data_IF_507377223783
#
_entry.id   IF_507377223783
#
_cell.length_a   1.000
_cell.length_b   1.000
_cell.length_c   1.000
_cell.angle_alpha   90.00
_cell.angle_beta   90.00
_cell.angle_gamma   90.00
#
_symmetry.space_group_name_H-M   'P 1'
#
loop_
_entity.id
_entity.type
_entity.pdbx_description
1 polymer ?
#
# COMPACT_ATOMS: atom_id res chain seq x y z
N UNK A 1 1.55 -16.56 -34.33
CA UNK A 1 1.66 -17.35 -33.52
C UNK A 1 2.12 -16.89 -31.67
N UNK A 2 0.62 -16.41 -31.50
CA UNK A 2 0.49 -16.01 -30.10
C UNK A 2 1.14 -16.75 -28.99
N UNK A 3 2.08 -16.01 -28.20
CA UNK A 3 2.69 -16.70 -27.29
C UNK A 3 1.38 -17.25 -25.76
N UNK A 4 1.59 -18.33 -25.56
CA UNK A 4 0.15 -18.26 -24.59
C UNK A 4 0.50 -17.65 -22.93
N UNK A 5 0.03 -16.65 -22.66
CA UNK A 5 -0.22 -15.82 -21.71
C UNK A 5 -0.23 -16.63 -20.63
N UNK A 6 0.55 -16.21 -19.31
CA UNK A 6 1.31 -17.12 -18.54
C UNK A 6 0.35 -17.64 -17.49
N UNK A 7 0.35 -18.62 -16.98
CA UNK A 7 -0.66 -18.83 -15.49
C UNK A 7 -1.17 -17.94 -14.93
N UNK A 8 0.16 -17.45 -14.36
CA UNK A 8 -0.23 -15.64 -13.24
C UNK A 8 -0.82 -14.73 -14.09
N UNK A 9 -0.61 -14.38 -15.17
CA UNK A 9 -1.53 -13.39 -16.00
C UNK A 9 -3.03 -13.46 -16.30
N UNK A 10 -3.25 -14.78 -16.10
CA UNK A 10 -4.48 -15.31 -16.38
C UNK A 10 -5.34 -14.84 -14.77
N UNK A 11 -4.53 -15.70 -13.78
CA UNK A 11 -4.96 -15.13 -12.13
C UNK A 11 -5.06 -14.12 -11.79
N UNK A 12 -4.16 -12.76 -12.38
CA UNK A 12 -4.28 -11.55 -12.39
C UNK A 12 -5.36 -10.99 -13.14
N UNK A 13 -5.83 -11.13 -14.34
CA UNK A 13 -7.20 -10.95 -14.72
C UNK A 13 -8.30 -11.70 -14.06
N UNK A 14 -8.11 -12.74 -13.40
CA UNK A 14 -9.57 -13.14 -12.95
C UNK A 14 -9.78 -12.40 -11.96
N UNK A 15 -8.77 -11.75 -10.96
CA UNK A 15 -8.70 -11.22 -9.65
C UNK A 15 -9.23 -9.62 -9.89
N UNK A 16 -8.92 -9.04 -11.39
CA UNK A 16 -9.30 -7.73 -11.69
C UNK A 16 -10.69 -7.89 -11.95
N UNK A 17 -10.85 -8.95 -12.76
CA UNK A 17 -12.57 -8.77 -13.07
C UNK A 17 -13.43 -9.20 -11.64
N UNK A 18 -12.98 -10.58 -10.79
CA UNK A 18 -13.29 -10.62 -9.50
C UNK A 18 -13.91 -9.06 -8.31
N UNK A 19 -12.55 -8.11 -8.38
CA UNK A 19 -12.54 -7.02 -7.93
C UNK A 19 -13.68 -6.16 -8.69
N UNK A 20 -13.87 -6.12 -9.79
CA UNK A 20 -14.62 -5.37 -10.34
C UNK A 20 -16.20 -5.47 -10.39
N UNK A 21 -16.71 -6.65 -10.28
CA UNK A 21 -17.88 -7.71 -10.26
C UNK A 21 -18.24 -7.06 -8.92
N UNK A 22 -17.19 -6.83 -8.18
CA UNK A 22 -17.67 -6.76 -6.75
C UNK A 22 -17.96 -5.11 -6.33
N UNK A 23 -16.72 -4.13 -7.03
CA UNK A 23 -17.35 -2.89 -6.83
C UNK A 23 -18.56 -2.50 -7.38
N UNK A 24 -18.86 -2.87 -8.48
CA UNK A 24 -20.19 -2.56 -9.32
C UNK A 24 -21.44 -3.42 -8.07
N UNK A 25 -21.26 -4.30 -7.46
CA UNK A 25 -22.36 -4.87 -6.45
C UNK A 25 -22.43 -4.38 -5.40
N UNK A 26 -21.59 -3.61 -4.79
CA UNK A 26 -21.07 -3.15 -3.61
C UNK A 26 -21.85 -1.63 -3.46
N UNK A 27 -22.49 -1.25 -2.69
CA UNK A 27 -22.89 0.27 -2.27
C UNK A 27 -21.99 1.06 -1.49
N UNK A 28 -21.92 1.77 -2.21
CA UNK A 28 -20.96 3.17 -1.22
C UNK A 28 -19.48 2.97 -2.11
N UNK A 29 -18.86 2.10 -2.32
CA UNK A 29 -17.75 1.57 -2.43
C UNK A 29 -17.11 2.04 -4.52
N UNK A 30 -16.29 2.78 -4.54
CA UNK A 30 -15.77 3.42 -5.44
C UNK A 30 -14.45 2.67 -6.19
N UNK A 31 -13.92 2.15 -5.47
CA UNK A 31 -12.69 1.45 -6.01
C UNK A 31 -12.12 0.39 -5.18
N UNK A 32 -11.28 -0.41 -5.31
CA UNK A 32 -10.98 -1.47 -4.55
C UNK A 32 -9.74 -2.46 -5.37
N UNK A 33 -8.25 -2.29 -4.53
CA UNK A 33 -7.14 -2.58 -4.64
C UNK A 33 -6.35 -3.93 -3.93
N UNK A 34 -5.85 -4.96 -4.42
CA UNK A 34 -5.80 -5.91 -3.81
C UNK A 34 -4.13 -5.73 -3.55
N UNK A 35 -3.28 -5.35 -2.62
CA UNK A 35 -1.72 -5.16 -2.56
C UNK A 35 -1.06 -5.98 -1.35
N UNK A 36 0.19 -6.37 -2.21
CA UNK A 36 1.14 -7.26 -0.95
C UNK A 36 1.69 -5.92 -0.03
N UNK A 37 2.15 -6.68 0.85
CA UNK A 37 3.12 -5.69 1.94
C UNK A 37 3.67 -4.91 1.46
N UNK A 38 4.32 -5.01 0.65
CA UNK A 38 5.52 -4.29 0.45
C UNK A 38 4.77 -3.20 -0.70
N UNK A 39 3.53 -2.62 -0.96
CA UNK A 39 2.40 -1.80 -1.31
C UNK A 39 2.67 -1.95 -2.71
N UNK A 40 3.31 -3.19 -3.32
CA UNK A 40 2.91 -3.40 -5.01
C UNK A 40 1.57 -3.96 -5.11
N UNK A 41 0.69 -3.14 -5.90
CA UNK A 41 -0.31 -3.53 -6.68
C UNK A 41 -0.49 -4.98 -7.17
N UNK A 42 -1.79 -5.65 -6.76
CA UNK A 42 -1.90 -7.13 -7.26
C UNK A 42 -2.75 -7.46 -8.39
N UNK A 43 -3.58 -5.62 -7.98
CA UNK A 43 -5.40 -6.27 -8.63
C UNK A 43 -5.76 -5.13 -8.17
N UNK A 44 -6.33 -4.44 -9.45
CA UNK A 44 -7.45 -3.28 -9.09
C UNK A 44 -8.66 -3.37 -9.76
N UNK A 45 -9.79 -2.97 -8.94
CA UNK A 45 -11.30 -2.77 -9.63
C UNK A 45 -11.08 -2.04 -10.73
N UNK A 46 -11.91 -2.02 -12.22
CA UNK A 46 -11.67 -1.05 -12.50
C UNK A 46 -12.05 0.67 -12.61
N UNK A 47 -11.77 0.88 -13.52
CA UNK A 47 -11.98 2.76 -13.49
C UNK A 47 -10.32 3.26 -12.81
N UNK A 48 -9.76 3.03 -11.86
CA UNK A 48 -8.62 3.24 -12.32
C UNK A 48 -7.67 3.34 -12.88
N UNK A 49 -6.62 3.78 -12.87
CA UNK A 49 -5.50 3.71 -14.26
C UNK A 49 -4.79 2.71 -13.07
N UNK A 50 -3.53 2.45 -14.12
CA UNK A 50 -2.74 1.67 -13.60
C UNK A 50 -1.38 2.37 -12.45
N UNK A 51 -1.43 3.54 -12.50
CA UNK A 51 -0.83 4.90 -11.65
C UNK A 51 -1.53 4.94 -10.19
N UNK A 52 -2.64 5.83 -10.73
CA UNK A 52 -3.24 5.70 -9.56
C UNK A 52 -3.36 3.87 -8.72
N UNK A 53 -3.61 3.01 -9.42
CA UNK A 53 -3.65 1.89 -8.48
C UNK A 53 -2.45 1.47 -7.61
N UNK A 54 -1.64 1.97 -8.58
CA UNK A 54 0.17 1.52 -7.45
C UNK A 54 0.10 2.60 -6.51
N UNK A 55 -0.58 4.02 -6.90
CA UNK A 55 -0.79 4.64 -5.75
C UNK A 55 -1.19 5.11 -4.41
N UNK A 56 -2.30 4.35 -4.34
CA UNK A 56 -3.44 3.68 -3.91
C UNK A 56 -2.74 2.55 -2.96
N UNK A 57 -2.14 1.33 -3.52
CA UNK A 57 -1.93 0.65 -2.99
C UNK A 57 -0.38 0.89 -2.25
N UNK A 58 0.43 1.96 -2.63
CA UNK A 58 1.63 2.05 -1.86
C UNK A 58 1.20 3.10 0.08
N UNK A 59 0.03 4.34 -0.41
CA UNK A 59 -0.27 4.82 0.11
C UNK A 59 -1.19 3.65 1.41
N UNK A 60 -1.80 2.71 1.04
CA UNK A 60 -2.30 1.50 2.02
C UNK A 60 -1.61 0.96 2.18
N UNK A 61 -0.55 0.75 1.84
CA UNK A 61 0.73 0.13 2.61
C UNK A 61 1.37 0.54 3.90
N UNK A 62 1.37 1.88 3.85
CA UNK A 62 1.88 3.09 4.62
C UNK A 62 0.96 3.02 6.16
N UNK A 63 -0.28 2.96 5.65
CA UNK A 63 -1.19 2.87 6.65
C UNK A 63 -1.27 1.79 7.76
N UNK A 64 -1.00 0.66 6.73
CA UNK A 64 -1.22 -1.06 7.18
C UNK A 64 -0.10 -1.10 8.29
N UNK A 65 1.34 -0.93 7.52
CA UNK A 65 2.77 -0.76 8.15
C UNK A 65 2.71 -0.02 9.90
N UNK A 66 1.95 1.54 9.97
CA UNK A 66 1.68 2.29 11.15
C UNK A 66 0.52 1.64 11.95
N UNK A 67 -0.81 0.72 11.52
CA UNK A 67 -1.40 0.23 12.14
C UNK A 67 -0.86 -1.18 12.60
N UNK A 68 -0.04 -1.82 12.12
CA UNK A 68 0.35 -3.43 12.56
C UNK A 68 1.61 -2.80 13.81
N UNK A 69 2.33 -1.90 13.49
CA UNK A 69 3.32 -1.40 14.47
C UNK A 69 2.71 -1.10 15.99
N UNK A 70 1.48 -0.32 15.51
CA UNK A 70 0.99 0.74 16.77
C UNK A 70 0.22 -0.88 17.74
N UNK A 71 -0.56 -1.62 16.75
CA UNK A 71 -1.17 -2.93 17.58
C UNK A 71 0.19 -3.42 18.13
N UNK A 72 0.80 -4.15 17.59
CA UNK A 72 2.28 -4.77 18.48
C UNK A 72 2.57 -3.56 19.76
N UNK A 73 2.74 -2.52 19.92
CA UNK A 73 3.71 -1.93 20.78
C UNK A 73 2.01 -1.50 22.04
N UNK A 74 0.99 -0.99 21.65
CA UNK A 74 0.13 -0.65 22.22
C UNK A 74 -0.47 -1.76 23.03
N UNK A 75 0.16 -3.12 22.97
CA UNK A 75 -0.73 -4.50 23.85
C UNK A 75 -2.40 -4.81 22.78
N UNK A 76 -2.75 -4.45 21.69
CA UNK A 76 -3.98 -4.63 21.45
C UNK A 76 -3.92 -4.77 20.30
N UNK A 77 -3.13 -5.82 19.97
CA UNK A 77 -3.00 -7.64 19.07
C UNK A 77 -3.01 -6.65 17.76
N UNK A 78 -3.32 -7.93 16.51
CA UNK A 78 -2.78 -7.12 15.15
C UNK A 78 -4.41 -6.58 14.83
N UNK A 79 -3.54 -5.04 14.00
CA UNK A 79 -4.41 -4.16 13.38
C UNK A 79 -5.44 -5.01 12.45
N UNK A 80 -6.88 -5.14 12.37
CA UNK A 80 -7.77 -5.73 11.48
C UNK A 80 -7.71 -5.12 10.17
N UNK A 81 -8.65 -3.80 10.57
CA UNK A 81 -8.68 -2.41 9.37
C UNK A 81 -8.04 -1.37 10.11
N UNK A 82 -7.62 -0.11 9.06
CA UNK A 82 -8.06 1.00 9.13
C UNK A 82 -8.38 1.90 8.48
N UNK A 83 -9.29 3.34 8.93
CA UNK A 83 -10.29 3.70 8.58
C UNK A 83 -9.91 5.24 8.68
N UNK A 84 -9.65 5.82 7.50
CA UNK A 84 -8.74 6.88 6.90
C UNK A 84 -10.31 8.34 6.21
N UNK A 85 -11.12 8.88 7.33
CA UNK A 85 -11.87 9.96 6.73
C UNK A 85 -11.24 11.66 5.86
N UNK A 86 -12.09 11.68 4.72
CA UNK A 86 -11.15 12.71 3.87
C UNK A 86 -12.06 13.43 3.08
N UNK A 87 -12.28 14.63 2.94
CA UNK A 87 -13.39 15.50 2.40
C UNK A 87 -13.96 15.01 1.26
N UNK A 88 -13.59 14.04 0.53
CA UNK A 88 -13.52 13.45 -0.87
C UNK A 88 -14.28 11.73 -0.91
N UNK A 89 -13.91 11.52 0.04
CA UNK A 89 -14.89 10.43 1.06
C UNK A 89 -13.94 9.10 1.78
N UNK A 90 -14.33 7.93 1.91
CA UNK A 90 -13.12 7.06 2.75
C UNK A 90 -12.57 6.15 2.40
N UNK A 91 -11.06 5.89 2.90
CA UNK A 91 -10.35 4.90 2.65
C UNK A 91 -10.22 4.13 3.77
N UNK A 92 -10.66 2.75 3.21
CA UNK A 92 -10.19 1.79 4.36
C UNK A 92 -9.67 0.42 3.47
N UNK A 93 -8.85 0.37 4.31
CA UNK A 93 -6.98 -0.57 4.43
C UNK A 93 -7.52 -1.53 5.53
N UNK A 94 -7.77 -3.30 4.62
CA UNK A 94 -7.90 -4.69 5.82
C UNK A 94 -6.59 -5.39 5.44
N UNK A 95 -6.45 -5.86 6.30
CA UNK A 95 -5.93 -7.10 6.50
C UNK A 95 -6.64 -8.12 5.45
N UNK A 96 -5.74 -8.67 4.56
CA UNK A 96 -5.82 -10.25 4.39
C UNK A 96 -5.18 -11.27 4.35
N UNK A 97 -5.37 -12.49 4.02
CA UNK A 97 -4.88 -13.59 4.77
C UNK A 97 -3.49 -13.68 3.99
N UNK A 98 -1.88 -14.18 4.48
CA UNK A 98 -1.04 -14.08 3.84
C UNK A 98 0.12 -12.82 3.56
N UNK A 99 -0.26 -11.81 4.56
CA UNK A 99 -0.10 -10.61 4.82
C UNK A 99 0.13 -9.96 3.34
N UNK A 100 -1.46 -10.00 2.47
CA UNK A 100 -2.03 -8.94 1.62
C UNK A 100 -2.88 -7.89 2.62
N UNK A 101 -3.24 -6.71 1.52
CA UNK A 101 -4.15 -6.39 1.97
C UNK A 101 -5.36 -5.78 0.72
N UNK A 102 -6.40 -5.47 1.03
CA UNK A 102 -7.17 -4.87 1.08
C UNK A 102 -7.38 -3.27 0.74
N UNK A 103 -7.24 -2.36 0.24
CA UNK A 103 -7.30 -0.91 0.21
C UNK A 103 -9.17 -1.08 -0.63
N UNK A 104 -10.31 -0.11 -0.29
CA UNK A 104 -11.37 0.46 -0.68
C UNK A 104 -11.59 1.77 -0.38
N UNK A 105 -11.38 2.40 -1.49
CA UNK A 105 -12.22 3.64 -1.30
C UNK A 105 -13.76 3.60 -1.46
N UNK A 106 -14.22 4.50 -0.85
CA UNK A 106 -15.64 5.10 -0.52
C UNK A 106 -15.98 6.37 -1.91
N UNK A 107 -17.01 5.62 -2.45
CA UNK A 107 -17.84 7.59 -3.04
C UNK A 107 -17.67 8.37 -2.06
N UNK A 108 -17.82 9.82 -2.33
CA UNK A 108 -18.29 10.72 -1.75
C UNK A 108 -19.39 11.00 -1.37
N UNK A 109 -19.42 10.66 0.38
CA UNK A 109 -20.85 10.96 0.83
C UNK A 109 -21.72 10.16 1.51
N UNK A 110 -20.50 9.00 1.00
CA UNK A 110 -21.20 7.22 1.52
C UNK A 110 -21.00 7.07 3.00
N UNK A 111 -21.77 7.13 3.87
CA UNK A 111 -21.86 6.32 5.17
C UNK A 111 -20.47 5.69 5.52
N UNK A 112 -19.56 5.89 6.10
CA UNK A 112 -18.29 4.95 6.52
C UNK A 112 -18.81 3.56 6.91
N UNK A 113 -20.39 3.28 7.78
CA UNK A 113 -20.72 1.71 8.11
C UNK A 113 -20.73 1.00 6.71
N UNK A 114 -21.47 2.19 5.71
CA UNK A 114 -21.68 1.05 4.90
C UNK A 114 -20.19 0.39 3.77
N UNK A 115 -19.43 1.28 3.42
CA UNK A 115 -18.47 1.12 3.44
C UNK A 115 -17.61 0.12 3.87
N UNK A 116 -17.73 -0.12 5.11
CA UNK A 116 -16.62 -0.47 6.09
C UNK A 116 -17.55 -2.29 6.60
N UNK A 117 -18.83 -2.44 6.21
CA UNK A 117 -19.62 -3.51 5.43
C UNK A 117 -19.61 -4.12 4.04
N UNK A 118 -19.18 -3.34 3.29
CA UNK A 118 -18.61 -3.46 2.13
C UNK A 118 -17.14 -4.30 1.90
N UNK A 119 -16.20 -3.33 2.52
CA UNK A 119 -15.19 -4.12 2.20
C UNK A 119 -15.24 -5.71 3.53
N UNK A 120 -15.92 -5.41 4.10
CA UNK A 120 -16.13 -7.15 5.09
C UNK A 120 -16.39 -7.98 4.00
N UNK A 121 -17.30 -7.90 3.19
CA UNK A 121 -17.93 -8.66 1.96
C UNK A 121 -16.66 -8.74 1.14
N UNK A 122 -15.99 -7.98 0.62
CA UNK A 122 -15.17 -8.09 -0.31
C UNK A 122 -13.78 -8.49 0.33
N UNK A 123 -13.56 -8.51 1.65
CA UNK A 123 -12.15 -9.54 1.98
C UNK A 123 -12.45 -11.16 2.19
N UNK A 124 -13.58 -11.15 2.90
CA UNK A 124 -13.95 -12.63 2.63
C UNK A 124 -14.50 -13.15 1.25
N UNK A 125 -14.60 -12.34 0.49
CA UNK A 125 -14.70 -13.36 -0.79
C UNK A 125 -13.41 -13.58 -1.41
N UNK A 126 -12.40 -11.98 -1.32
CA UNK A 126 -11.14 -12.13 -1.28
C UNK A 126 -10.48 -13.14 -1.22
N UNK A 127 -10.86 -13.52 0.03
CA UNK A 127 -10.04 -14.80 0.83
C UNK A 127 -10.28 -16.16 0.41
N UNK A 128 -11.68 -16.19 0.25
CA UNK A 128 -12.34 -17.46 -0.54
C UNK A 128 -11.71 -17.83 -1.91
N UNK A 129 -11.57 -16.47 -2.86
CA UNK A 129 -11.33 -16.85 -3.90
C UNK A 129 -10.10 -16.94 -4.17
N UNK A 130 -8.89 -16.86 -3.44
CA UNK A 130 -7.69 -16.51 -3.41
C UNK A 130 -6.98 -17.78 -3.16
N UNK A 131 -7.78 -18.72 -2.25
CA UNK A 131 -7.17 -20.02 -1.43
C UNK A 131 -6.10 -19.63 -0.85
N UNK A 132 -5.15 -21.05 -0.54
CA UNK A 132 -4.14 -20.58 0.47
C UNK A 132 -2.64 -20.66 -0.83
N UNK A 133 -2.71 -19.15 -1.23
CA UNK A 133 -1.13 -18.54 -2.08
C UNK A 133 0.18 -18.88 -1.36
N UNK A 134 1.04 -19.38 -1.93
CA UNK A 134 2.23 -19.63 -0.88
C UNK A 134 2.69 -18.34 -1.35
N UNK A 135 3.89 -18.04 0.05
CA UNK A 135 3.98 -16.81 0.16
C UNK A 135 5.64 -16.97 -0.52
N UNK A 136 5.60 -17.91 -1.46
CA UNK A 136 7.17 -17.34 -2.17
C UNK A 136 6.61 -16.63 -3.41
N UNK A 137 5.69 -16.50 -3.85
CA UNK A 137 5.15 -15.72 -5.01
C UNK A 137 5.60 -14.16 -5.74
N UNK A 138 5.03 -13.54 -4.31
CA UNK A 138 5.02 -12.59 -4.57
C UNK A 138 6.71 -11.84 -3.88
N UNK A 139 7.61 -12.30 -3.68
CA UNK A 139 8.87 -11.62 -3.23
C UNK A 139 9.58 -11.70 -4.85
N UNK A 140 8.96 -12.16 -5.77
CA UNK A 140 9.82 -12.15 -7.14
C UNK A 140 9.15 -10.95 -8.19
N UNK A 141 7.92 -10.65 -7.73
CA UNK A 141 7.79 -10.02 -9.23
C UNK A 141 8.25 -8.17 -9.51
N UNK A 142 8.96 -8.20 -8.59
CA UNK A 142 9.47 -6.30 -9.27
C UNK A 142 10.69 -6.34 -8.49
N UNK A 143 12.50 -7.54 -8.34
CA UNK A 143 13.28 -7.60 -8.31
C UNK A 143 13.61 -7.29 -9.94
N UNK A 144 13.48 -6.42 -10.46
CA UNK A 144 13.79 -5.85 -11.68
C UNK A 144 14.04 -4.46 -11.70
N UNK A 145 15.59 -4.11 -11.71
CA UNK A 145 15.62 -2.68 -12.69
C UNK A 145 15.76 -1.44 -11.50
N UNK A 146 15.87 -0.83 -10.29
CA UNK A 146 16.43 0.41 -10.21
C UNK A 146 18.11 -0.19 -9.67
N UNK A 147 19.03 -0.32 -10.90
CA UNK A 147 20.31 0.20 -10.55
C UNK A 147 21.24 1.75 -10.57
N UNK A 148 20.72 2.15 -9.40
CA UNK A 148 21.01 3.42 -9.32
C UNK A 148 21.97 3.46 -8.32
N UNK A 149 23.21 3.81 -8.61
CA UNK A 149 24.86 3.71 -8.19
C UNK A 149 25.30 4.15 -7.00
N UNK A 150 25.01 3.53 -5.74
CA UNK A 150 25.61 3.68 -4.69
C UNK A 150 26.80 4.98 -4.87
N UNK A 151 27.08 5.83 -4.95
CA UNK A 151 28.23 6.79 -4.69
C UNK A 151 28.60 6.46 -3.20
N UNK A 152 29.25 6.07 -3.00
CA UNK A 152 29.43 6.07 -1.27
C UNK A 152 29.73 7.30 -1.09
N UNK A 153 29.01 8.05 0.12
CA UNK A 153 29.87 8.93 0.29
C UNK A 153 31.36 9.15 1.18
N UNK A 154 32.35 10.13 0.99
CA UNK A 154 33.06 10.08 1.77
C UNK A 154 32.53 10.73 2.93
N UNK A 155 32.96 9.73 4.37
CA UNK A 155 33.14 10.52 5.34
C UNK A 155 34.18 11.72 5.82
N UNK A 156 33.96 12.71 5.74
CA UNK A 156 34.73 14.12 5.95
C UNK A 156 34.53 14.28 7.54
N UNK A 157 35.78 13.64 8.08
CA UNK A 157 36.64 13.67 9.56
C UNK A 157 36.13 14.78 9.22
N UNK A 158 35.61 15.46 11.05
CA UNK A 158 35.45 16.88 11.13
C UNK A 158 37.22 17.36 11.69
N UNK A 159 37.97 18.13 11.22
CA UNK A 159 39.18 18.63 11.30
C UNK A 159 39.12 19.86 12.13
N UNK A 160 39.53 19.88 13.35
CA UNK A 160 39.12 21.03 14.71
C UNK A 160 38.72 22.31 14.17
N UNK A 161 38.12 23.34 14.55
CA UNK A 161 38.13 24.45 14.92
C UNK A 161 38.91 24.89 15.95
N UNK A 162 40.38 25.52 15.59
CA UNK A 162 41.23 26.14 16.57
C UNK A 162 40.95 27.64 16.94
N UNK A 163 40.96 27.91 18.82
CA UNK A 163 41.17 28.80 19.02
C UNK A 163 41.77 30.11 18.16
N UNK A 164 41.47 31.12 18.14
CA UNK A 164 41.84 32.32 17.80
C UNK A 164 41.61 33.62 18.28
N UNK A 165 42.58 34.07 19.66
CA UNK A 165 42.39 35.45 19.99
C UNK A 165 42.75 36.21 19.00
N UNK A 166 42.46 37.66 19.85
CA UNK A 166 42.82 38.81 19.37
C UNK A 166 42.86 39.22 18.18
N UNK A 167 42.51 40.78 18.03
CA UNK A 167 42.40 41.56 18.81
C UNK A 167 42.18 43.45 18.26
N UNK A 168 41.88 44.06 18.82
CA UNK A 168 41.95 45.70 18.42
C UNK A 168 40.99 46.32 17.50
N UNK A 169 40.40 47.08 17.90
CA UNK A 169 40.90 48.49 17.63
C UNK A 169 39.53 49.91 17.33
N UNK A 170 39.48 50.96 18.76
CA UNK A 170 38.39 51.90 18.53
C UNK A 170 39.02 52.78 17.65
N UNK A 171 38.66 53.84 17.48
CA UNK A 171 37.90 54.99 18.13
C UNK A 171 36.75 55.57 17.83
N UNK A 172 36.46 57.26 18.69
CA UNK A 172 36.54 58.25 19.27
C UNK A 172 35.47 58.28 20.19
#
# INVERSE_FOLDING_TARGET
MTKPRSSAARSMADLDRILGDLVAGAGGVRHAVVLSRDGATVSASGGLSRQEAEHLAAVASGFHGIAANAGRRGRGGSSRRTMIEMAAGTLFVAALADGACLAVLGVPGAEPAVVAEATSRLVDLVNRRRGPWSRRRFGRIRRGTRNGSRKTMPTTTAKGCGDASGDLAGPT
#
